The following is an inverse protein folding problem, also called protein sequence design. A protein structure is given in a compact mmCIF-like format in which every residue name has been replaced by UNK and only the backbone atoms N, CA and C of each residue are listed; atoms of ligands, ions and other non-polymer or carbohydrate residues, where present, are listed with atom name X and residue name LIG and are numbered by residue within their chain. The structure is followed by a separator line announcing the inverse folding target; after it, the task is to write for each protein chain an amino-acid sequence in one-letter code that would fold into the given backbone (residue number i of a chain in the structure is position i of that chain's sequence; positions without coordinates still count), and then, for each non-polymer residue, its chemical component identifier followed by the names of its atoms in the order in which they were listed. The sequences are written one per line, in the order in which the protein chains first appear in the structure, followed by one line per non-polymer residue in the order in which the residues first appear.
data_IF_954606062548
#
_entry.id   IF_954606062548
#
_cell.length_a   1.000
_cell.length_b   1.000
_cell.length_c   1.000
_cell.angle_alpha   90.00
_cell.angle_beta   90.00
_cell.angle_gamma   90.00
#
_symmetry.space_group_name_H-M   'P 1'
#
loop_
_entity.id
_entity.type
_entity.pdbx_description
1 polymer ?
2 polymer ?
3 polymer ?
4 water ?
#
# COMPACT_ATOMS: atom_id res chain seq x y z
N UNK A 1 -12.57 18.22 -10.48
CA UNK A 1 -12.49 19.44 -9.62
C UNK A 1 -12.10 19.10 -8.18
N UNK A 2 -12.57 17.97 -7.65
CA UNK A 2 -12.22 17.51 -6.30
C UNK A 2 -11.00 16.57 -6.28
N UNK A 3 -9.90 16.99 -6.88
CA UNK A 3 -8.67 16.20 -6.89
C UNK A 3 -7.51 17.09 -6.44
N UNK A 4 -6.72 16.58 -5.50
CA UNK A 4 -5.45 17.20 -5.14
C UNK A 4 -4.35 16.25 -5.61
N UNK A 5 -3.43 16.80 -6.39
CA UNK A 5 -2.42 15.99 -7.04
C UNK A 5 -1.11 16.24 -6.34
N UNK A 6 -0.42 15.16 -5.99
CA UNK A 6 0.89 15.26 -5.37
C UNK A 6 1.87 14.37 -6.13
N UNK A 7 3.16 14.69 -6.11
CA UNK A 7 4.10 13.74 -6.68
C UNK A 7 4.16 12.48 -5.81
N UNK A 8 4.29 11.30 -6.44
CA UNK A 8 4.21 10.11 -5.60
C UNK A 8 5.40 9.97 -4.66
N UNK A 9 6.55 10.49 -5.04
CA UNK A 9 7.76 10.31 -4.25
C UNK A 9 8.59 11.57 -4.19
N UNK A 10 9.29 11.75 -3.07
CA UNK A 10 10.35 12.77 -2.93
C UNK A 10 11.46 12.16 -2.09
N UNK A 11 12.69 12.62 -2.29
CA UNK A 11 13.81 12.16 -1.44
C UNK A 11 14.82 13.26 -1.15
N UNK A 12 15.44 13.18 0.01
CA UNK A 12 16.50 14.11 0.39
C UNK A 12 17.46 13.45 1.36
N UNK A 13 18.57 14.10 1.62
CA UNK A 13 19.53 13.60 2.59
C UNK A 13 19.34 14.40 3.89
N UNK A 14 19.77 13.81 5.02
CA UNK A 14 19.68 14.51 6.30
C UNK A 14 20.35 15.88 6.22
N UNK A 15 19.64 16.90 6.67
CA UNK A 15 20.14 18.28 6.63
C UNK A 15 19.45 19.12 5.58
N UNK A 16 19.06 18.50 4.47
CA UNK A 16 18.47 19.22 3.36
C UNK A 16 17.07 19.81 3.64
N UNK A 17 16.70 20.71 2.74
CA UNK A 17 15.35 21.23 2.64
C UNK A 17 14.71 20.54 1.47
N UNK A 18 13.50 20.03 1.68
CA UNK A 18 12.66 19.54 0.59
C UNK A 18 11.30 20.23 0.65
N UNK A 19 10.61 20.22 -0.48
CA UNK A 19 9.32 20.86 -0.61
C UNK A 19 8.37 19.87 -1.24
N UNK A 20 7.31 19.53 -0.52
CA UNK A 20 6.27 18.63 -1.04
C UNK A 20 5.17 19.47 -1.67
N UNK A 21 4.78 19.09 -2.89
CA UNK A 21 3.90 19.89 -3.73
C UNK A 21 2.50 19.27 -3.74
N UNK A 22 1.50 20.14 -3.84
CA UNK A 22 0.11 19.75 -3.90
C UNK A 22 -0.60 20.69 -4.86
N UNK A 23 -1.27 20.11 -5.85
CA UNK A 23 -1.95 20.90 -6.89
C UNK A 23 -3.44 20.60 -6.91
N UNK A 24 -4.25 21.61 -6.64
CA UNK A 24 -5.70 21.49 -6.59
C UNK A 24 -6.37 22.34 -7.66
N UNK A 25 -7.61 22.76 -7.36
CA UNK A 25 -8.40 23.57 -8.26
C UNK A 25 -9.00 24.73 -7.47
N UNK A 26 -9.69 25.59 -8.19
CA UNK A 26 -10.44 26.70 -7.61
C UNK A 26 -11.56 26.22 -6.71
N UNK A 27 -11.92 24.94 -6.84
CA UNK A 27 -12.96 24.32 -6.02
C UNK A 27 -12.47 23.94 -4.60
N UNK A 28 -11.16 23.88 -4.42
CA UNK A 28 -10.59 23.52 -3.13
C UNK A 28 -9.43 24.44 -2.72
N UNK A 29 -8.24 24.20 -3.26
CA UNK A 29 -6.99 24.79 -2.72
C UNK A 29 -6.92 26.32 -2.81
N UNK A 30 -7.43 26.89 -3.90
CA UNK A 30 -7.28 28.33 -4.12
C UNK A 30 -8.00 29.20 -3.09
N UNK A 31 -9.15 28.75 -2.58
CA UNK A 31 -9.98 29.57 -1.68
C UNK A 31 -10.29 28.93 -0.33
N UNK A 32 -10.38 27.61 -0.29
CA UNK A 32 -10.58 26.89 0.97
C UNK A 32 -9.26 26.62 1.69
N UNK A 33 -9.38 26.41 2.99
CA UNK A 33 -8.23 26.15 3.84
C UNK A 33 -7.55 24.85 3.42
N UNK A 34 -6.21 24.90 3.37
CA UNK A 34 -5.40 23.71 3.18
C UNK A 34 -4.79 23.25 4.50
N UNK A 35 -4.73 21.93 4.68
CA UNK A 35 -4.17 21.30 5.85
C UNK A 35 -3.13 20.30 5.39
N UNK A 36 -2.12 20.05 6.23
CA UNK A 36 -1.09 19.07 5.91
C UNK A 36 -0.95 18.03 7.01
N UNK A 37 -0.85 16.77 6.57
CA UNK A 37 -0.72 15.63 7.45
C UNK A 37 0.55 14.85 7.15
N UNK A 38 1.17 14.34 8.21
CA UNK A 38 2.28 13.42 8.16
C UNK A 38 1.76 12.04 8.57
N UNK A 39 2.22 11.00 7.90
CA UNK A 39 1.77 9.65 8.21
C UNK A 39 2.95 8.70 8.20
N UNK A 40 3.34 8.29 9.40
CA UNK A 40 4.49 7.43 9.62
C UNK A 40 4.01 6.03 9.95
N UNK A 41 4.86 5.03 9.70
CA UNK A 41 4.51 3.65 10.00
C UNK A 41 4.07 3.48 11.45
N UNK A 42 2.93 2.82 11.63
CA UNK A 42 2.45 2.43 12.95
C UNK A 42 1.82 3.55 13.74
N UNK A 43 1.61 4.71 13.10
CA UNK A 43 1.04 5.89 13.74
C UNK A 43 -0.09 6.44 12.84
N UNK A 44 -1.13 6.98 13.45
CA UNK A 44 -2.23 7.59 12.71
C UNK A 44 -1.71 8.83 12.00
N UNK A 45 -2.41 9.28 10.94
CA UNK A 45 -2.04 10.57 10.37
C UNK A 45 -2.03 11.69 11.41
N UNK A 46 -1.09 12.63 11.23
CA UNK A 46 -0.82 13.68 12.20
C UNK A 46 -0.90 15.05 11.55
N UNK A 47 -1.75 15.90 12.10
CA UNK A 47 -1.93 17.23 11.59
C UNK A 47 -0.65 18.04 11.77
N UNK A 48 -0.09 18.54 10.67
CA UNK A 48 1.14 19.33 10.69
C UNK A 48 0.84 20.82 10.58
N UNK A 49 0.00 21.16 9.61
CA UNK A 49 -0.32 22.55 9.27
C UNK A 49 -1.83 22.68 9.15
N UNK A 50 -2.35 23.83 9.58
CA UNK A 50 -3.75 24.12 9.38
C UNK A 50 -3.92 25.50 8.77
N UNK A 51 -5.07 25.69 8.12
CA UNK A 51 -5.44 26.94 7.48
C UNK A 51 -4.26 27.52 6.71
N UNK A 52 -3.81 26.70 5.76
CA UNK A 52 -2.79 27.04 4.75
C UNK A 52 -1.36 27.08 5.26
N UNK A 53 -1.12 27.81 6.34
CA UNK A 53 0.26 28.09 6.78
C UNK A 53 0.47 28.18 8.30
N UNK A 54 -0.48 27.75 9.10
CA UNK A 54 -0.32 27.78 10.55
C UNK A 54 0.14 26.43 11.03
N UNK A 55 1.29 26.41 11.69
CA UNK A 55 1.82 25.19 12.27
C UNK A 55 0.98 24.77 13.49
N UNK A 56 0.69 23.47 13.60
CA UNK A 56 -0.06 22.94 14.75
C UNK A 56 0.85 22.97 15.97
N UNK A 57 0.28 23.11 17.16
CA UNK A 57 1.12 23.17 18.35
C UNK A 57 1.90 21.86 18.51
N UNK A 58 3.08 21.98 19.11
CA UNK A 58 3.98 20.86 19.26
C UNK A 58 4.76 20.52 18.02
N UNK A 59 4.39 21.06 16.86
CA UNK A 59 5.09 20.70 15.62
C UNK A 59 6.37 21.55 15.52
N UNK A 60 7.49 20.92 15.14
CA UNK A 60 8.76 21.67 15.01
C UNK A 60 8.73 22.71 13.88
N UNK A 61 9.40 23.84 14.11
CA UNK A 61 9.34 24.98 13.19
C UNK A 61 10.14 24.83 11.89
N UNK A 62 10.83 23.70 11.73
CA UNK A 62 11.38 23.34 10.41
C UNK A 62 10.29 22.84 9.45
N UNK A 63 9.06 22.75 9.96
CA UNK A 63 7.87 22.55 9.14
C UNK A 63 7.17 23.90 8.84
N UNK A 64 6.92 24.12 7.55
CA UNK A 64 6.29 25.35 7.10
C UNK A 64 5.45 25.06 5.87
N UNK A 65 4.51 25.96 5.57
CA UNK A 65 3.65 25.83 4.39
C UNK A 65 3.24 27.19 3.86
N UNK A 66 2.81 27.21 2.59
CA UNK A 66 2.35 28.42 1.94
C UNK A 66 1.39 28.07 0.81
N UNK A 67 0.79 29.10 0.20
CA UNK A 67 -0.25 28.94 -0.81
C UNK A 67 -0.19 30.08 -1.83
N UNK A 68 -0.29 29.73 -3.12
CA UNK A 68 -0.39 30.71 -4.18
C UNK A 68 -1.21 30.08 -5.30
N UNK A 69 -2.30 30.75 -5.71
CA UNK A 69 -3.25 30.17 -6.64
C UNK A 69 -3.70 28.79 -6.17
N UNK A 70 -3.77 27.84 -7.11
CA UNK A 70 -4.24 26.48 -6.83
C UNK A 70 -3.14 25.52 -6.36
N UNK A 71 -1.94 26.03 -6.05
CA UNK A 71 -0.85 25.19 -5.53
C UNK A 71 -0.58 25.49 -4.07
N UNK A 72 -0.23 24.43 -3.34
CA UNK A 72 0.17 24.53 -1.95
C UNK A 72 1.45 23.73 -1.79
N UNK A 73 2.32 24.16 -0.89
CA UNK A 73 3.53 23.37 -0.61
C UNK A 73 3.90 23.33 0.89
N UNK A 74 4.49 22.20 1.28
CA UNK A 74 4.99 21.99 2.62
C UNK A 74 6.51 22.01 2.55
N UNK A 75 7.13 22.97 3.22
CA UNK A 75 8.58 23.01 3.33
C UNK A 75 9.00 22.27 4.58
N UNK A 76 9.99 21.38 4.44
CA UNK A 76 10.65 20.75 5.59
C UNK A 76 12.15 21.03 5.45
N UNK A 77 12.70 21.81 6.38
CA UNK A 77 14.14 22.03 6.40
C UNK A 77 14.73 21.15 7.51
N UNK A 78 16.05 21.11 7.61
CA UNK A 78 16.71 20.27 8.62
C UNK A 78 16.20 18.84 8.58
N UNK A 79 16.03 18.31 7.36
CA UNK A 79 15.43 16.99 7.14
C UNK A 79 16.08 15.93 8.01
N UNK A 80 15.26 15.24 8.80
CA UNK A 80 15.73 14.19 9.71
C UNK A 80 15.21 12.84 9.27
N UNK A 81 15.94 11.76 9.61
CA UNK A 81 15.52 10.39 9.34
C UNK A 81 14.08 10.08 9.78
N UNK A 82 13.64 10.68 10.90
CA UNK A 82 12.29 10.53 11.46
C UNK A 82 11.22 11.08 10.54
N UNK A 83 11.60 11.99 9.65
CA UNK A 83 10.64 12.59 8.74
C UNK A 83 10.20 11.64 7.61
N UNK A 84 10.91 10.54 7.43
CA UNK A 84 10.60 9.59 6.40
C UNK A 84 9.19 9.06 6.60
N UNK A 85 8.36 9.20 5.57
CA UNK A 85 6.96 8.81 5.65
C UNK A 85 6.16 9.48 4.55
N UNK A 86 4.84 9.34 4.68
CA UNK A 86 3.89 9.88 3.71
C UNK A 86 3.33 11.21 4.18
N UNK A 87 3.29 12.16 3.24
CA UNK A 87 2.81 13.51 3.48
C UNK A 87 1.65 13.83 2.55
N UNK A 88 0.53 14.20 3.14
CA UNK A 88 -0.71 14.50 2.42
C UNK A 88 -1.11 15.96 2.61
N UNK A 89 -1.49 16.62 1.52
CA UNK A 89 -2.27 17.85 1.63
C UNK A 89 -3.74 17.44 1.76
N UNK A 90 -4.55 18.39 2.21
CA UNK A 90 -5.96 18.18 2.36
C UNK A 90 -6.68 19.52 2.38
N UNK A 91 -7.91 19.51 1.88
CA UNK A 91 -8.71 20.71 1.77
C UNK A 91 -10.20 20.34 1.78
N UNK A 92 -11.04 21.32 2.05
CA UNK A 92 -12.44 21.20 1.77
C UNK A 92 -12.67 21.57 0.29
N UNK A 93 -13.59 20.84 -0.34
CA UNK A 93 -13.93 21.04 -1.73
C UNK A 93 -15.42 21.33 -1.78
N UNK A 94 -15.82 22.27 -2.60
CA UNK A 94 -17.23 22.61 -2.65
C UNK A 94 -17.79 22.50 -4.06
N UNK A 95 -17.36 21.48 -4.79
CA UNK A 95 -17.89 21.18 -6.13
C UNK A 95 -19.36 20.75 -6.05
N UNK A 96 -19.69 19.97 -5.02
CA UNK A 96 -21.07 19.58 -4.75
C UNK A 96 -21.82 20.64 -3.95
N UNK A 97 -21.19 21.78 -3.69
CA UNK A 97 -21.82 22.88 -2.95
C UNK A 97 -21.97 22.50 -1.49
N UNK A 98 -21.02 21.69 -1.04
CA UNK A 98 -21.14 21.01 0.23
C UNK A 98 -19.74 20.92 0.76
N UNK A 99 -19.61 20.64 2.07
CA UNK A 99 -18.35 20.39 2.69
C UNK A 99 -17.85 18.96 2.42
N UNK A 100 -17.18 18.76 1.29
CA UNK A 100 -16.47 17.53 1.03
C UNK A 100 -15.00 17.69 1.37
N UNK A 101 -14.46 16.72 2.08
CA UNK A 101 -13.07 16.73 2.49
C UNK A 101 -12.27 15.88 1.51
N UNK A 102 -11.22 16.46 0.95
CA UNK A 102 -10.39 15.75 -0.02
C UNK A 102 -8.96 15.67 0.49
N UNK A 103 -8.39 14.47 0.44
CA UNK A 103 -6.96 14.24 0.64
C UNK A 103 -6.25 14.24 -0.70
N UNK A 104 -5.03 14.76 -0.74
CA UNK A 104 -4.17 14.56 -1.88
C UNK A 104 -3.77 13.11 -1.98
N UNK A 105 -3.12 12.73 -3.08
CA UNK A 105 -2.76 11.34 -3.33
C UNK A 105 -1.64 10.88 -2.43
N UNK A 106 -0.96 11.84 -1.79
CA UNK A 106 0.13 11.55 -0.86
C UNK A 106 1.47 11.59 -1.58
N UNK A 107 2.50 11.99 -0.83
CA UNK A 107 3.88 11.92 -1.29
C UNK A 107 4.70 11.12 -0.28
N UNK A 108 5.33 10.06 -0.79
CA UNK A 108 6.20 9.20 0.00
C UNK A 108 7.60 9.82 0.03
N UNK A 109 7.96 10.40 1.18
CA UNK A 109 9.27 11.02 1.39
C UNK A 109 10.31 10.01 1.90
N UNK A 110 11.40 9.87 1.17
CA UNK A 110 12.50 9.04 1.64
C UNK A 110 13.61 9.95 2.15
N UNK A 111 14.02 9.77 3.40
CA UNK A 111 15.22 10.42 3.92
C UNK A 111 16.40 9.43 3.76
N UNK A 112 17.31 9.77 2.86
CA UNK A 112 18.33 8.83 2.39
C UNK A 112 19.28 8.30 3.47
N UNK A 113 19.00 7.08 3.95
CA UNK A 113 19.76 6.43 5.02
C UNK A 113 21.06 5.73 4.57
N UNK A 114 21.12 5.34 3.31
CA UNK A 114 22.26 4.56 2.81
C UNK A 114 22.47 4.88 1.34
N UNK A 115 23.55 4.35 0.73
CA UNK A 115 23.76 4.73 -0.68
C UNK A 115 22.71 4.12 -1.57
N UNK A 116 22.37 4.81 -2.65
CA UNK A 116 21.39 4.33 -3.61
C UNK A 116 21.89 3.02 -4.18
N UNK A 117 20.95 2.14 -4.52
CA UNK A 117 21.29 0.78 -4.94
C UNK A 117 20.37 0.31 -6.06
N UNK A 118 20.98 -0.16 -7.15
CA UNK A 118 20.25 -0.69 -8.30
C UNK A 118 19.68 -2.06 -7.98
N UNK A 119 18.52 -2.39 -8.57
CA UNK A 119 17.92 -3.71 -8.36
C UNK A 119 18.68 -4.84 -9.05
N UNK A 120 18.63 -6.04 -8.46
CA UNK A 120 18.94 -7.28 -9.16
C UNK A 120 17.62 -7.83 -9.66
N UNK A 121 17.56 -8.14 -10.96
CA UNK A 121 16.38 -8.74 -11.54
C UNK A 121 16.73 -10.16 -11.98
N UNK A 122 15.84 -11.08 -11.65
CA UNK A 122 15.89 -12.45 -12.15
C UNK A 122 14.52 -12.81 -12.68
N UNK A 123 14.48 -13.36 -13.89
CA UNK A 123 13.23 -13.72 -14.56
C UNK A 123 13.25 -15.21 -14.84
N UNK A 124 12.23 -15.91 -14.33
CA UNK A 124 12.06 -17.32 -14.61
C UNK A 124 10.92 -17.50 -15.60
N UNK A 125 11.15 -18.32 -16.65
CA UNK A 125 10.07 -18.69 -17.54
C UNK A 125 9.21 -19.76 -16.90
N UNK A 126 7.99 -19.97 -17.43
CA UNK A 126 7.13 -21.02 -16.87
C UNK A 126 7.84 -22.36 -16.87
N UNK A 127 7.66 -23.12 -15.79
CA UNK A 127 8.24 -24.46 -15.67
C UNK A 127 7.48 -25.39 -16.58
N UNK A 128 8.10 -26.50 -16.94
CA UNK A 128 7.46 -27.49 -17.79
C UNK A 128 6.29 -28.15 -17.04
N UNK A 129 6.48 -28.36 -15.73
CA UNK A 129 5.44 -28.95 -14.86
C UNK A 129 4.16 -28.11 -14.91
N UNK A 130 4.33 -26.80 -14.81
CA UNK A 130 3.23 -25.86 -14.88
C UNK A 130 2.57 -25.85 -16.24
N UNK A 131 3.38 -26.00 -17.29
CA UNK A 131 2.85 -26.09 -18.65
C UNK A 131 2.12 -27.41 -18.90
N UNK A 132 2.46 -28.46 -18.16
CA UNK A 132 1.68 -29.73 -18.21
C UNK A 132 0.34 -29.55 -17.50
N UNK A 133 0.29 -28.57 -16.59
CA UNK A 133 -0.95 -28.21 -15.91
C UNK A 133 -1.78 -27.18 -16.68
N UNK A 134 -1.36 -26.85 -17.91
CA UNK A 134 -2.12 -25.96 -18.80
C UNK A 134 -2.20 -24.55 -18.25
N UNK A 135 -1.10 -24.11 -17.65
CA UNK A 135 -0.95 -22.76 -17.13
C UNK A 135 0.46 -22.32 -17.46
N UNK A 136 0.70 -21.02 -17.35
CA UNK A 136 2.02 -20.47 -17.60
C UNK A 136 2.20 -19.20 -16.78
N UNK A 137 3.21 -19.20 -15.91
CA UNK A 137 3.53 -18.00 -15.16
C UNK A 137 5.00 -17.65 -15.30
N UNK A 138 5.23 -16.38 -15.62
CA UNK A 138 6.54 -15.76 -15.65
C UNK A 138 6.75 -15.02 -14.33
N UNK A 139 7.94 -15.20 -13.75
CA UNK A 139 8.22 -14.75 -12.40
C UNK A 139 9.41 -13.81 -12.44
N UNK A 140 9.16 -12.56 -12.09
CA UNK A 140 10.17 -11.51 -12.10
C UNK A 140 10.48 -11.10 -10.69
N UNK A 141 11.73 -11.32 -10.29
CA UNK A 141 12.17 -11.16 -8.91
C UNK A 141 13.21 -10.05 -8.77
N UNK A 142 12.80 -9.01 -8.04
CA UNK A 142 13.48 -7.72 -7.95
C UNK A 142 13.95 -7.46 -6.52
N UNK A 143 15.26 -7.29 -6.34
CA UNK A 143 15.85 -7.24 -5.01
C UNK A 143 16.99 -6.25 -4.89
N UNK A 144 17.30 -5.90 -3.64
CA UNK A 144 18.40 -5.01 -3.26
C UNK A 144 18.40 -3.65 -3.95
N UNK A 145 17.21 -3.09 -4.10
CA UNK A 145 17.10 -1.71 -4.55
C UNK A 145 16.86 -0.74 -3.38
N UNK A 146 17.42 0.46 -3.51
CA UNK A 146 17.24 1.55 -2.56
C UNK A 146 17.44 2.84 -3.33
N UNK A 147 16.54 3.83 -3.15
CA UNK A 147 15.30 3.80 -2.36
C UNK A 147 14.27 2.79 -2.88
N UNK A 148 13.18 2.63 -2.12
CA UNK A 148 12.27 1.49 -2.30
C UNK A 148 11.09 1.69 -3.23
N UNK A 149 11.33 2.19 -4.42
CA UNK A 149 10.28 2.29 -5.42
C UNK A 149 10.81 1.85 -6.79
N UNK A 150 10.09 0.92 -7.42
CA UNK A 150 10.36 0.50 -8.79
C UNK A 150 9.11 0.63 -9.66
N UNK A 151 9.32 0.60 -10.98
CA UNK A 151 8.26 0.55 -11.97
C UNK A 151 8.54 -0.72 -12.75
N UNK A 152 7.53 -1.58 -12.92
CA UNK A 152 7.71 -2.78 -13.74
C UNK A 152 6.90 -2.69 -15.02
N UNK A 153 7.57 -2.97 -16.14
CA UNK A 153 6.91 -3.08 -17.43
C UNK A 153 7.19 -4.47 -18.00
N UNK A 154 6.16 -5.11 -18.54
CA UNK A 154 6.33 -6.39 -19.21
C UNK A 154 6.20 -6.20 -20.72
N UNK A 155 6.98 -6.98 -21.47
CA UNK A 155 6.91 -6.94 -22.93
C UNK A 155 6.68 -8.33 -23.50
N UNK A 156 5.73 -8.43 -24.44
CA UNK A 156 5.55 -9.59 -25.30
C UNK A 156 6.28 -9.24 -26.59
N UNK A 157 7.40 -9.91 -26.83
CA UNK A 157 8.41 -9.45 -27.79
C UNK A 157 8.82 -8.02 -27.40
N UNK A 158 8.57 -7.04 -28.27
CA UNK A 158 8.92 -5.64 -28.02
C UNK A 158 7.72 -4.78 -27.62
N UNK A 159 6.54 -5.39 -27.52
CA UNK A 159 5.28 -4.66 -27.28
C UNK A 159 4.80 -4.78 -25.84
N UNK A 160 4.08 -3.74 -25.35
CA UNK A 160 3.75 -3.69 -23.92
C UNK A 160 2.59 -4.63 -23.51
N UNK A 161 2.74 -5.25 -22.34
CA UNK A 161 1.74 -6.19 -21.83
C UNK A 161 1.02 -5.56 -20.65
N UNK A 162 -0.26 -5.25 -20.84
CA UNK A 162 -1.09 -4.65 -19.79
C UNK A 162 -1.77 -5.73 -18.93
N UNK A 163 -2.54 -6.60 -19.60
CA UNK A 163 -3.36 -7.62 -18.93
C UNK A 163 -2.56 -8.81 -18.40
N UNK A 164 -2.95 -9.31 -17.24
CA UNK A 164 -2.35 -10.50 -16.64
C UNK A 164 -1.14 -10.29 -15.75
N UNK A 165 -0.82 -9.02 -15.46
CA UNK A 165 0.31 -8.70 -14.58
C UNK A 165 -0.15 -8.46 -13.14
N UNK A 166 0.52 -9.11 -12.19
CA UNK A 166 0.36 -8.80 -10.77
C UNK A 166 1.71 -8.57 -10.10
N UNK A 167 1.86 -7.40 -9.49
CA UNK A 167 3.11 -6.95 -8.88
C UNK A 167 2.89 -6.59 -7.40
N UNK A 168 3.87 -6.92 -6.57
CA UNK A 168 3.76 -6.66 -5.13
C UNK A 168 4.20 -5.25 -4.85
N UNK A 169 3.81 -4.71 -3.70
CA UNK A 169 4.44 -3.50 -3.20
C UNK A 169 5.89 -3.82 -2.77
N UNK A 170 6.80 -2.85 -2.83
CA UNK A 170 8.12 -3.18 -2.31
C UNK A 170 8.12 -3.39 -0.81
N UNK A 171 8.95 -4.31 -0.34
CA UNK A 171 9.06 -4.59 1.08
C UNK A 171 10.53 -4.43 1.51
N UNK A 172 10.74 -3.82 2.67
CA UNK A 172 12.08 -3.63 3.21
C UNK A 172 12.66 -4.99 3.56
N UNK A 173 13.82 -5.30 2.98
CA UNK A 173 14.57 -6.51 3.28
C UNK A 173 15.25 -6.38 4.63
N UNK A 174 15.90 -7.45 5.09
CA UNK A 174 16.62 -7.40 6.37
C UNK A 174 17.83 -6.46 6.31
N UNK A 175 18.36 -6.23 5.11
CA UNK A 175 19.49 -5.30 4.93
C UNK A 175 19.09 -3.82 4.69
N UNK A 176 17.80 -3.50 4.90
CA UNK A 176 17.24 -2.15 4.75
C UNK A 176 17.08 -1.65 3.32
N UNK A 177 17.51 -2.46 2.36
CA UNK A 177 17.16 -2.29 0.96
C UNK A 177 15.82 -3.00 0.76
N UNK A 178 15.30 -2.94 -0.47
CA UNK A 178 13.93 -3.36 -0.74
C UNK A 178 13.85 -4.51 -1.74
N UNK A 179 12.68 -5.14 -1.74
CA UNK A 179 12.41 -6.29 -2.59
C UNK A 179 10.99 -6.21 -3.13
N UNK A 180 10.82 -6.73 -4.35
CA UNK A 180 9.51 -6.80 -5.01
C UNK A 180 9.52 -7.94 -6.04
N UNK A 181 8.33 -8.40 -6.39
CA UNK A 181 8.19 -9.46 -7.37
C UNK A 181 6.99 -9.16 -8.26
N UNK A 182 7.08 -9.59 -9.51
CA UNK A 182 6.03 -9.33 -10.51
C UNK A 182 5.72 -10.64 -11.24
N UNK A 183 4.43 -10.95 -11.36
CA UNK A 183 3.99 -12.19 -12.00
C UNK A 183 3.11 -11.85 -13.18
N UNK A 184 3.49 -12.34 -14.36
CA UNK A 184 2.64 -12.26 -15.56
C UNK A 184 2.01 -13.62 -15.82
N UNK A 185 0.69 -13.63 -16.00
CA UNK A 185 -0.05 -14.85 -16.26
C UNK A 185 -0.42 -14.97 -17.73
N UNK A 186 -0.14 -16.14 -18.30
CA UNK A 186 -0.42 -16.41 -19.69
C UNK A 186 -1.04 -17.79 -19.82
N UNK A 187 -1.90 -17.98 -20.83
CA UNK A 187 -2.22 -19.32 -21.29
C UNK A 187 -1.00 -19.83 -22.06
N UNK A 188 -0.80 -21.17 -22.06
CA UNK A 188 0.37 -21.71 -22.74
C UNK A 188 0.43 -21.34 -24.23
N UNK A 189 -0.72 -21.13 -24.85
CA UNK A 189 -0.78 -20.71 -26.25
C UNK A 189 -0.18 -19.32 -26.44
N UNK A 190 -0.36 -18.45 -25.44
CA UNK A 190 0.21 -17.10 -25.48
C UNK A 190 1.74 -17.12 -25.36
N UNK A 191 2.24 -17.95 -24.46
CA UNK A 191 3.68 -18.13 -24.22
C UNK A 191 4.39 -18.72 -25.44
N UNK A 192 3.84 -19.81 -25.94
CA UNK A 192 4.33 -20.54 -27.11
C UNK A 192 4.45 -19.67 -28.37
N UNK A 193 3.52 -18.73 -28.55
CA UNK A 193 3.44 -17.97 -29.81
C UNK A 193 4.61 -17.00 -30.00
N UNK A 194 4.86 -16.16 -28.99
CA UNK A 194 5.85 -15.10 -29.10
C UNK A 194 7.30 -15.60 -29.11
N UNK A 195 8.18 -14.80 -29.71
CA UNK A 195 9.61 -15.09 -29.76
C UNK A 195 10.27 -14.91 -28.39
N UNK A 196 9.76 -13.96 -27.61
CA UNK A 196 10.28 -13.73 -26.26
C UNK A 196 9.34 -12.90 -25.39
N UNK A 197 9.63 -12.92 -24.10
CA UNK A 197 8.96 -12.08 -23.11
C UNK A 197 10.01 -11.37 -22.27
N UNK A 198 9.71 -10.16 -21.80
CA UNK A 198 10.69 -9.37 -21.09
C UNK A 198 10.12 -8.72 -19.82
N UNK A 199 10.92 -8.70 -18.76
CA UNK A 199 10.62 -7.94 -17.55
C UNK A 199 11.51 -6.69 -17.51
N UNK A 200 10.89 -5.51 -17.60
CA UNK A 200 11.62 -4.23 -17.50
C UNK A 200 11.37 -3.58 -16.15
N UNK A 201 12.40 -3.53 -15.32
CA UNK A 201 12.35 -2.84 -14.03
C UNK A 201 13.15 -1.54 -14.11
N UNK A 202 12.51 -0.43 -13.74
CA UNK A 202 13.15 0.88 -13.74
C UNK A 202 13.22 1.48 -12.32
N UNK A 203 14.43 1.89 -11.93
CA UNK A 203 14.73 2.42 -10.61
C UNK A 203 15.61 3.67 -10.77
N UNK A 204 15.15 4.79 -10.22
CA UNK A 204 15.91 6.06 -10.30
C UNK A 204 16.42 6.33 -11.74
N UNK A 205 15.53 6.21 -12.72
CA UNK A 205 15.85 6.53 -14.12
C UNK A 205 16.68 5.48 -14.86
N UNK A 206 17.09 4.43 -14.15
CA UNK A 206 17.91 3.39 -14.73
C UNK A 206 17.06 2.14 -14.90
N UNK A 207 17.17 1.50 -16.05
CA UNK A 207 16.35 0.35 -16.40
C UNK A 207 17.19 -0.93 -16.52
N UNK A 208 16.66 -2.00 -15.91
CA UNK A 208 17.24 -3.33 -16.01
C UNK A 208 16.18 -4.24 -16.64
N UNK A 209 16.56 -4.89 -17.74
CA UNK A 209 15.66 -5.74 -18.48
C UNK A 209 16.24 -7.14 -18.56
N UNK A 210 15.41 -8.13 -18.27
CA UNK A 210 15.73 -9.54 -18.49
C UNK A 210 14.68 -10.09 -19.44
N UNK A 211 15.12 -10.98 -20.34
CA UNK A 211 14.24 -11.56 -21.33
C UNK A 211 14.32 -13.08 -21.24
N UNK A 212 13.21 -13.75 -21.55
CA UNK A 212 13.19 -15.22 -21.65
C UNK A 212 12.42 -15.61 -22.92
N UNK A 213 12.61 -16.86 -23.34
CA UNK A 213 11.97 -17.38 -24.56
C UNK A 213 11.67 -18.87 -24.36
N UNK A 214 10.67 -19.40 -25.09
CA UNK A 214 10.49 -20.86 -25.10
C UNK A 214 11.75 -21.59 -25.56
N UNK A 215 12.05 -22.72 -24.91
CA UNK A 215 13.28 -23.49 -25.17
C UNK A 215 14.53 -22.60 -25.10
N UNK B 1 -7.20 14.17 28.37
CA UNK B 1 -6.51 14.21 27.05
C UNK B 1 -7.35 13.43 26.03
N UNK B 2 -7.65 14.08 24.91
CA UNK B 2 -8.59 13.51 23.97
C UNK B 2 -7.98 12.25 23.33
N UNK B 3 -8.73 11.16 23.33
CA UNK B 3 -8.32 9.92 22.67
C UNK B 3 -9.50 9.33 21.97
N UNK B 4 -9.26 8.80 20.76
CA UNK B 4 -10.19 7.87 20.10
C UNK B 4 -9.59 6.47 20.04
N UNK B 5 -10.38 5.49 20.47
CA UNK B 5 -9.93 4.11 20.52
C UNK B 5 -10.80 3.23 19.63
N UNK B 6 -10.17 2.61 18.64
CA UNK B 6 -10.93 1.86 17.64
C UNK B 6 -10.88 0.40 18.02
N UNK B 7 -11.88 -0.34 17.57
CA UNK B 7 -11.91 -1.79 17.75
C UNK B 7 -10.81 -2.53 16.95
N UNK B 8 -10.68 -3.81 17.24
CA UNK B 8 -9.57 -4.62 16.73
C UNK B 8 -9.74 -5.07 15.29
N UNK B 9 -8.68 -5.71 14.78
CA UNK B 9 -8.58 -6.19 13.42
C UNK B 9 -9.68 -7.20 13.13
N UNK B 10 -10.14 -7.22 11.89
CA UNK B 10 -11.21 -8.09 11.49
C UNK B 10 -10.81 -8.83 10.23
N UNK B 11 -11.08 -10.13 10.22
CA UNK B 11 -10.85 -10.99 9.08
C UNK B 11 -12.22 -11.60 8.75
N UNK B 12 -12.76 -11.21 7.60
CA UNK B 12 -14.10 -11.61 7.23
C UNK B 12 -14.15 -12.26 5.87
N UNK B 13 -15.26 -12.97 5.64
CA UNK B 13 -15.57 -13.52 4.33
C UNK B 13 -16.51 -12.58 3.58
N UNK B 14 -16.32 -12.50 2.26
CA UNK B 14 -17.12 -11.61 1.46
C UNK B 14 -18.59 -11.97 1.58
N UNK B 15 -19.43 -10.96 1.77
CA UNK B 15 -20.88 -11.12 1.86
C UNK B 15 -21.30 -10.98 3.31
N UNK B 16 -20.36 -11.10 4.22
CA UNK B 16 -20.63 -10.94 5.65
C UNK B 16 -20.81 -9.49 6.09
N UNK B 17 -21.62 -9.29 7.12
CA UNK B 17 -21.79 -7.99 7.74
C UNK B 17 -20.71 -7.73 8.80
N UNK B 18 -20.45 -6.45 9.06
CA UNK B 18 -19.44 -6.01 9.98
C UNK B 18 -19.80 -4.63 10.49
N UNK B 19 -19.70 -4.44 11.80
CA UNK B 19 -19.79 -3.12 12.43
C UNK B 19 -18.47 -2.88 13.16
N UNK B 20 -17.79 -1.79 12.86
CA UNK B 20 -16.58 -1.42 13.61
C UNK B 20 -16.85 -0.20 14.47
N UNK B 21 -15.96 0.03 15.45
CA UNK B 21 -16.20 0.98 16.54
C UNK B 21 -15.08 1.97 16.77
N UNK B 22 -15.47 3.12 17.30
CA UNK B 22 -14.52 4.13 17.69
C UNK B 22 -15.08 4.81 18.91
N UNK B 23 -14.43 4.56 20.04
CA UNK B 23 -14.88 5.12 21.29
C UNK B 23 -13.97 6.29 21.67
N UNK B 24 -14.62 7.37 22.11
CA UNK B 24 -13.95 8.64 22.37
C UNK B 24 -13.90 8.94 23.87
N UNK B 25 -13.03 9.88 24.23
CA UNK B 25 -12.81 10.30 25.61
C UNK B 25 -12.12 11.66 25.59
N UNK B 26 -12.40 12.49 26.58
CA UNK B 26 -11.73 13.78 26.73
C UNK B 26 -12.53 15.01 26.35
N UNK B 27 -13.76 14.82 25.89
CA UNK B 27 -14.55 15.91 25.34
C UNK B 27 -16.01 15.46 25.13
N UNK B 28 -16.88 16.42 24.86
CA UNK B 28 -18.33 16.18 24.67
C UNK B 28 -18.59 15.51 23.34
N UNK B 29 -18.89 14.21 23.40
CA UNK B 29 -19.12 13.37 22.25
C UNK B 29 -20.20 13.87 21.29
N UNK B 30 -21.32 14.31 21.84
CA UNK B 30 -22.43 14.85 21.05
C UNK B 30 -22.03 16.09 20.22
N UNK B 31 -20.95 16.79 20.59
CA UNK B 31 -20.70 18.15 20.07
C UNK B 31 -19.74 18.28 18.86
N UNK B 32 -19.11 17.19 18.45
CA UNK B 32 -18.12 17.25 17.39
C UNK B 32 -18.46 16.23 16.34
N UNK B 33 -18.29 16.61 15.07
CA UNK B 33 -18.35 15.63 13.96
C UNK B 33 -17.26 14.60 14.16
N UNK B 34 -17.56 13.37 13.76
CA UNK B 34 -16.58 12.30 13.66
C UNK B 34 -16.55 11.87 12.20
N UNK B 35 -15.32 11.65 11.69
CA UNK B 35 -15.10 11.37 10.29
C UNK B 35 -14.47 10.01 10.16
N UNK B 36 -14.65 9.41 9.00
CA UNK B 36 -14.05 8.12 8.69
C UNK B 36 -13.24 8.20 7.43
N UNK B 37 -12.10 7.52 7.45
CA UNK B 37 -11.07 7.62 6.42
C UNK B 37 -10.57 6.20 6.17
N UNK B 38 -10.40 5.87 4.89
CA UNK B 38 -10.06 4.54 4.44
C UNK B 38 -8.67 4.57 3.76
N UNK B 39 -7.86 3.55 4.02
CA UNK B 39 -6.61 3.34 3.28
C UNK B 39 -6.49 1.91 2.77
N UNK B 40 -6.68 1.72 1.47
CA UNK B 40 -6.45 0.42 0.87
C UNK B 40 -4.94 0.15 0.77
N UNK B 41 -4.51 -1.13 0.93
CA UNK B 41 -3.12 -1.55 0.89
C UNK B 41 -2.36 -0.92 -0.25
N UNK B 42 -1.28 -0.21 0.09
CA UNK B 42 -0.46 0.48 -0.91
C UNK B 42 -1.07 1.75 -1.50
N UNK B 43 -2.21 2.18 -0.98
CA UNK B 43 -2.87 3.37 -1.51
C UNK B 43 -2.88 4.44 -0.44
N UNK B 44 -3.47 5.59 -0.78
CA UNK B 44 -3.54 6.75 0.11
C UNK B 44 -4.79 6.80 0.97
N UNK B 45 -4.85 7.83 1.81
CA UNK B 45 -6.02 8.10 2.62
C UNK B 45 -7.19 8.62 1.79
N UNK B 46 -8.36 8.16 2.12
CA UNK B 46 -9.54 8.48 1.38
C UNK B 46 -10.70 8.76 2.32
N UNK B 47 -11.27 9.95 2.19
CA UNK B 47 -12.40 10.36 3.02
C UNK B 47 -13.71 9.64 2.70
N UNK B 48 -14.36 9.14 3.73
CA UNK B 48 -15.61 8.38 3.59
C UNK B 48 -16.84 9.25 3.93
N UNK B 49 -16.78 9.96 5.04
CA UNK B 49 -17.89 10.80 5.49
C UNK B 49 -17.65 11.35 6.88
N UNK B 50 -18.55 12.22 7.31
CA UNK B 50 -18.62 12.73 8.67
C UNK B 50 -20.03 12.47 9.23
N UNK B 51 -20.06 12.13 10.52
CA UNK B 51 -21.28 11.89 11.28
C UNK B 51 -21.27 12.76 12.53
N UNK B 52 -22.43 13.39 12.80
CA UNK B 52 -22.63 14.30 13.95
C UNK B 52 -23.51 13.65 15.04
N UNK B 53 -22.87 13.18 16.13
CA UNK B 53 -23.62 12.43 17.12
C UNK B 53 -24.76 13.16 17.80
N UNK B 54 -24.69 14.48 17.89
CA UNK B 54 -25.65 15.24 18.66
C UNK B 54 -27.07 15.21 18.09
N UNK B 55 -27.17 15.11 16.77
CA UNK B 55 -28.47 15.09 16.08
C UNK B 55 -28.53 14.08 14.94
N UNK B 56 -27.53 13.21 14.85
CA UNK B 56 -27.48 12.16 13.81
C UNK B 56 -27.39 12.66 12.35
N UNK B 57 -26.86 13.86 12.15
CA UNK B 57 -26.59 14.38 10.83
C UNK B 57 -25.40 13.61 10.24
N UNK B 58 -25.32 13.58 8.91
CA UNK B 58 -24.31 12.81 8.19
C UNK B 58 -23.99 13.43 6.82
N UNK B 59 -22.76 13.28 6.38
CA UNK B 59 -22.41 13.55 5.00
C UNK B 59 -21.48 12.47 4.55
N UNK B 60 -21.84 11.84 3.45
CA UNK B 60 -21.05 10.78 2.86
C UNK B 60 -20.36 11.33 1.62
N UNK B 61 -19.10 10.97 1.44
CA UNK B 61 -18.44 11.13 0.13
C UNK B 61 -19.23 10.36 -0.94
N UNK B 62 -19.33 10.91 -2.18
CA UNK B 62 -20.16 10.25 -3.22
C UNK B 62 -19.88 8.77 -3.45
N UNK B 63 -18.62 8.36 -3.36
CA UNK B 63 -18.24 6.96 -3.55
C UNK B 63 -18.74 6.03 -2.43
N UNK B 64 -19.04 6.62 -1.28
CA UNK B 64 -19.39 5.81 -0.11
C UNK B 64 -20.89 5.81 0.23
N UNK B 65 -21.61 6.78 -0.30
CA UNK B 65 -23.03 6.90 -0.09
C UNK B 65 -23.70 5.60 -0.58
N UNK B 66 -24.56 5.04 0.27
CA UNK B 66 -25.23 3.78 -0.04
C UNK B 66 -24.38 2.53 0.09
N UNK B 67 -23.08 2.68 0.33
CA UNK B 67 -22.17 1.54 0.42
C UNK B 67 -21.79 1.18 1.85
N UNK B 68 -21.92 2.14 2.75
CA UNK B 68 -21.57 1.93 4.15
C UNK B 68 -22.52 2.81 4.99
N UNK B 69 -22.68 2.48 6.27
CA UNK B 69 -23.51 3.30 7.18
C UNK B 69 -22.70 3.77 8.40
N UNK B 70 -22.65 5.09 8.58
CA UNK B 70 -22.20 5.72 9.84
C UNK B 70 -23.35 5.85 10.84
N UNK B 71 -23.02 5.63 12.10
CA UNK B 71 -23.94 5.84 13.20
C UNK B 71 -23.15 6.15 14.50
N UNK B 72 -23.87 6.34 15.60
CA UNK B 72 -23.22 6.66 16.88
C UNK B 72 -24.12 6.27 18.05
N UNK B 73 -23.52 5.72 19.10
CA UNK B 73 -24.22 5.34 20.31
C UNK B 73 -23.82 6.31 21.40
N UNK B 74 -24.77 7.14 21.75
CA UNK B 74 -24.57 8.19 22.72
C UNK B 74 -24.61 7.69 24.16
N UNK B 75 -25.11 6.48 24.37
CA UNK B 75 -25.06 5.88 25.69
C UNK B 75 -23.62 5.48 26.06
N UNK B 76 -22.75 5.32 25.04
CA UNK B 76 -21.41 4.77 25.23
C UNK B 76 -20.30 5.55 24.53
N UNK B 77 -20.62 6.73 24.02
CA UNK B 77 -19.66 7.59 23.30
C UNK B 77 -18.90 6.85 22.20
N UNK B 78 -19.65 6.02 21.47
CA UNK B 78 -19.07 5.18 20.42
C UNK B 78 -19.66 5.49 19.05
N UNK B 79 -18.78 5.85 18.11
CA UNK B 79 -19.14 6.00 16.71
C UNK B 79 -18.92 4.67 16.03
N UNK B 80 -19.82 4.35 15.11
CA UNK B 80 -19.71 3.10 14.34
C UNK B 80 -19.75 3.33 12.81
N UNK B 81 -19.15 2.36 12.13
CA UNK B 81 -19.16 2.23 10.70
C UNK B 81 -19.61 0.80 10.40
N UNK B 82 -20.59 0.63 9.51
CA UNK B 82 -21.01 -0.70 9.15
C UNK B 82 -21.34 -0.97 7.68
N UNK B 83 -21.05 -2.23 7.33
CA UNK B 83 -21.33 -2.90 6.06
C UNK B 83 -22.28 -4.07 6.31
N UNK B 84 -23.32 -4.19 5.49
CA UNK B 84 -24.15 -5.38 5.49
C UNK B 84 -23.61 -6.49 4.57
N UNK B 85 -22.82 -6.14 3.56
CA UNK B 85 -22.29 -7.13 2.61
C UNK B 85 -20.87 -6.76 2.19
N UNK B 86 -19.91 -7.21 2.99
CA UNK B 86 -18.51 -6.89 2.74
C UNK B 86 -18.01 -7.45 1.42
N UNK B 87 -17.20 -6.66 0.70
CA UNK B 87 -16.63 -7.10 -0.57
C UNK B 87 -15.12 -7.13 -0.40
N UNK B 88 -14.43 -7.97 -1.19
CA UNK B 88 -12.97 -8.01 -1.14
C UNK B 88 -12.31 -6.62 -1.20
N UNK B 89 -12.91 -5.71 -1.96
CA UNK B 89 -12.37 -4.37 -2.13
C UNK B 89 -12.57 -3.47 -0.89
N UNK B 90 -13.20 -3.99 0.16
CA UNK B 90 -13.34 -3.26 1.40
C UNK B 90 -12.16 -3.55 2.33
N UNK B 91 -11.28 -4.46 1.92
CA UNK B 91 -10.02 -4.73 2.59
C UNK B 91 -9.22 -3.43 2.70
N UNK B 92 -9.02 -2.94 3.92
CA UNK B 92 -8.41 -1.61 4.13
C UNK B 92 -8.14 -1.42 5.60
N UNK B 93 -7.30 -0.42 5.89
CA UNK B 93 -7.22 0.19 7.23
C UNK B 93 -8.23 1.35 7.29
N UNK B 94 -9.02 1.39 8.33
CA UNK B 94 -10.09 2.36 8.50
C UNK B 94 -9.79 3.21 9.74
N UNK B 95 -9.81 4.52 9.54
CA UNK B 95 -9.53 5.46 10.59
C UNK B 95 -10.78 6.22 10.95
N UNK B 96 -10.88 6.52 12.21
CA UNK B 96 -11.88 7.39 12.74
C UNK B 96 -11.13 8.64 13.23
N UNK B 97 -11.73 9.81 13.11
CA UNK B 97 -11.04 11.04 13.49
C UNK B 97 -12.07 12.09 13.86
N UNK B 98 -11.71 12.94 14.80
CA UNK B 98 -12.53 14.07 15.18
C UNK B 98 -12.24 15.27 14.28
N UNK B 99 -13.31 15.96 13.88
CA UNK B 99 -13.22 17.22 13.16
C UNK B 99 -13.28 18.32 14.20
N UNK B 100 -12.13 18.96 14.41
CA UNK B 100 -12.02 20.00 15.40
C UNK B 100 -10.98 21.06 15.05
N UNK B 101 -9.98 21.17 15.92
CA UNK B 101 -8.94 22.16 15.82
C UNK B 101 -9.17 23.28 16.83
N UNK B 102 -10.44 23.65 17.04
CA UNK B 102 -10.81 24.71 18.00
C UNK B 102 -10.05 26.04 17.74
N UNK B 103 -9.87 26.41 16.47
CA UNK B 103 -9.08 27.60 16.15
C UNK B 103 -9.84 28.91 16.38
N UNK B 104 -11.15 28.79 16.55
CA UNK B 104 -12.03 29.90 16.91
C UNK B 104 -12.98 29.45 18.01
N UNK B 105 -13.68 30.42 18.59
CA UNK B 105 -14.68 30.19 19.64
C UNK B 105 -15.72 29.15 19.26
N UNK B 106 -16.07 29.13 17.97
CA UNK B 106 -17.05 28.18 17.45
C UNK B 106 -16.49 27.48 16.23
N UNK B 107 -17.15 26.38 15.85
CA UNK B 107 -16.86 25.66 14.62
C UNK B 107 -15.72 24.66 14.64
N UNK B 108 -15.56 23.97 13.52
CA UNK B 108 -14.55 22.94 13.37
C UNK B 108 -14.04 23.03 11.95
N UNK B 109 -12.82 22.56 11.72
CA UNK B 109 -12.36 22.48 10.34
C UNK B 109 -11.32 21.43 9.96
N UNK B 110 -10.57 20.88 10.90
CA UNK B 110 -9.57 19.86 10.56
C UNK B 110 -9.68 18.61 11.43
N UNK B 111 -9.38 17.46 10.87
CA UNK B 111 -9.37 16.24 11.65
C UNK B 111 -8.16 16.26 12.57
N UNK B 112 -8.41 16.45 13.88
CA UNK B 112 -7.33 16.72 14.85
C UNK B 112 -6.87 15.50 15.63
N UNK B 113 -7.81 14.80 16.24
CA UNK B 113 -7.53 13.59 17.02
C UNK B 113 -8.03 12.35 16.28
N UNK B 114 -7.16 11.35 16.18
CA UNK B 114 -7.33 10.19 15.33
C UNK B 114 -7.28 8.90 16.14
N UNK B 115 -8.16 7.95 15.78
CA UNK B 115 -8.09 6.61 16.28
C UNK B 115 -6.86 5.94 15.71
N UNK B 116 -6.49 4.79 16.30
CA UNK B 116 -5.28 4.08 15.88
C UNK B 116 -5.52 3.25 14.61
N UNK B 117 -6.76 3.23 14.14
CA UNK B 117 -7.10 2.46 12.98
C UNK B 117 -7.45 1.01 13.25
N UNK B 118 -8.32 0.48 12.39
CA UNK B 118 -8.84 -0.86 12.46
C UNK B 118 -8.65 -1.47 11.09
N UNK B 119 -7.93 -2.59 11.07
CA UNK B 119 -7.67 -3.31 9.82
C UNK B 119 -8.82 -4.29 9.53
N UNK B 120 -9.36 -4.22 8.32
CA UNK B 120 -10.38 -5.19 7.86
C UNK B 120 -9.85 -5.90 6.61
N UNK B 121 -9.79 -7.22 6.66
CA UNK B 121 -9.41 -8.05 5.51
C UNK B 121 -10.63 -8.87 5.13
N UNK B 122 -10.96 -8.85 3.83
CA UNK B 122 -12.16 -9.48 3.30
C UNK B 122 -11.75 -10.37 2.12
N UNK B 123 -12.08 -11.65 2.20
CA UNK B 123 -11.73 -12.58 1.15
C UNK B 123 -12.92 -13.39 0.74
N UNK B 124 -12.92 -13.70 -0.53
CA UNK B 124 -13.93 -14.51 -1.12
C UNK B 124 -13.37 -15.94 -1.33
N UNK B 125 -12.07 -16.14 -1.04
CA UNK B 125 -11.43 -17.46 -1.17
C UNK B 125 -11.67 -18.34 0.06
N UNK B 126 -11.46 -19.65 -0.08
CA UNK B 126 -11.29 -20.52 1.10
C UNK B 126 -9.98 -21.33 1.11
N UNK B 127 -9.67 -21.89 2.28
CA UNK B 127 -8.43 -22.64 2.49
C UNK B 127 -8.09 -23.49 1.26
N UNK B 128 -6.93 -23.21 0.67
CA UNK B 128 -6.39 -23.97 -0.44
C UNK B 128 -4.88 -24.01 -0.31
N UNK B 129 -4.32 -25.23 -0.38
CA UNK B 129 -2.88 -25.42 -0.40
C UNK B 129 -2.30 -25.12 -1.77
N UNK B 130 -1.01 -24.79 -1.84
CA UNK B 130 -0.39 -24.32 -3.08
C UNK B 130 0.00 -25.43 -4.05
N UNK B 131 0.11 -25.08 -5.32
CA UNK B 131 0.91 -25.85 -6.27
C UNK B 131 2.35 -25.33 -6.21
N UNK B 132 3.32 -26.22 -5.97
CA UNK B 132 4.71 -25.84 -5.95
C UNK B 132 5.38 -26.30 -7.24
N UNK B 133 5.87 -25.37 -8.03
CA UNK B 133 6.59 -25.70 -9.26
C UNK B 133 8.05 -25.33 -9.14
N UNK B 134 8.91 -26.10 -9.82
CA UNK B 134 10.34 -25.82 -9.74
C UNK B 134 10.69 -24.71 -10.72
N UNK B 135 11.55 -23.79 -10.29
CA UNK B 135 12.03 -22.73 -11.16
C UNK B 135 13.47 -23.08 -11.54
N UNK B 136 13.63 -23.65 -12.73
CA UNK B 136 14.90 -24.29 -13.12
C UNK B 136 16.06 -23.32 -13.43
N UNK B 137 17.30 -23.71 -13.07
CA UNK B 137 18.53 -22.98 -13.40
C UNK B 137 18.56 -22.44 -14.82
N UNK B 138 18.50 -21.11 -14.92
CA UNK B 138 18.74 -20.41 -16.16
C UNK B 138 20.14 -20.79 -16.68
N UNK B 139 20.19 -21.78 -17.57
CA UNK B 139 21.45 -22.32 -18.12
C UNK B 139 22.28 -23.08 -17.07
N UNK B 140 23.25 -23.87 -17.56
CA UNK B 140 24.20 -24.58 -16.69
C UNK B 140 25.59 -23.91 -16.73
N UNK B 141 26.45 -24.33 -17.66
CA UNK B 141 27.86 -23.92 -17.66
C UNK B 141 28.11 -22.50 -18.21
N UNK B 142 27.41 -21.52 -17.66
CA UNK B 142 27.71 -20.11 -17.93
C UNK B 142 28.94 -19.70 -17.10
N UNK B 143 29.95 -19.11 -17.75
CA UNK B 143 31.19 -18.71 -17.09
C UNK B 143 31.10 -17.39 -16.28
N UNK B 144 29.88 -16.96 -15.92
CA UNK B 144 29.66 -15.69 -15.23
C UNK B 144 29.59 -15.75 -13.71
N UNK B 145 29.63 -16.96 -13.15
CA UNK B 145 29.77 -17.16 -11.71
C UNK B 145 28.74 -18.08 -11.09
N UNK B 146 27.72 -17.48 -10.47
CA UNK B 146 26.72 -18.21 -9.71
C UNK B 146 25.45 -18.42 -10.54
N UNK B 147 24.50 -19.17 -10.00
CA UNK B 147 23.25 -19.51 -10.69
C UNK B 147 22.02 -19.24 -9.82
N UNK B 148 20.88 -19.04 -10.47
CA UNK B 148 19.60 -18.74 -9.79
C UNK B 148 18.53 -19.77 -10.16
N UNK B 149 18.06 -20.48 -9.14
CA UNK B 149 16.93 -21.42 -9.27
C UNK B 149 15.96 -21.23 -8.10
N UNK B 150 14.77 -21.81 -8.16
CA UNK B 150 13.79 -21.57 -7.10
C UNK B 150 12.55 -22.43 -7.08
N UNK B 151 11.61 -22.07 -6.20
CA UNK B 151 10.28 -22.68 -6.18
C UNK B 151 9.19 -21.62 -6.27
N UNK B 152 8.34 -21.79 -7.28
CA UNK B 152 7.13 -21.03 -7.40
C UNK B 152 6.06 -21.77 -6.54
N UNK B 153 5.53 -21.04 -5.55
CA UNK B 153 4.53 -21.56 -4.64
C UNK B 153 3.21 -20.87 -4.95
N UNK B 154 2.35 -21.58 -5.67
CA UNK B 154 1.27 -20.94 -6.40
C UNK B 154 -0.12 -21.25 -5.83
N UNK B 155 -0.94 -20.20 -5.73
CA UNK B 155 -2.39 -20.30 -5.47
C UNK B 155 -2.81 -20.97 -4.18
N UNK B 156 -2.44 -20.35 -3.07
CA UNK B 156 -2.81 -20.82 -1.77
C UNK B 156 -3.60 -19.77 -0.98
N UNK B 157 -4.31 -20.24 0.04
CA UNK B 157 -5.03 -19.37 0.96
C UNK B 157 -5.28 -20.12 2.26
N UNK B 158 -5.14 -19.43 3.41
CA UNK B 158 -4.61 -18.08 3.60
C UNK B 158 -3.11 -18.14 3.81
N UNK B 159 -2.49 -16.98 4.03
CA UNK B 159 -1.12 -16.91 4.57
C UNK B 159 -1.06 -17.59 5.93
N UNK B 160 0.13 -17.98 6.38
CA UNK B 160 1.41 -17.90 5.69
C UNK B 160 1.77 -19.21 5.03
N UNK B 161 2.88 -19.20 4.31
CA UNK B 161 3.53 -20.40 3.83
C UNK B 161 4.96 -20.39 4.38
N UNK B 162 5.48 -21.56 4.69
CA UNK B 162 6.87 -21.69 5.15
C UNK B 162 7.67 -22.34 4.05
N UNK B 163 8.85 -21.81 3.76
CA UNK B 163 9.78 -22.43 2.80
C UNK B 163 11.17 -22.70 3.41
N UNK B 164 11.72 -23.86 3.10
CA UNK B 164 13.13 -24.17 3.42
C UNK B 164 13.79 -24.88 2.24
N UNK B 165 15.10 -25.07 2.34
CA UNK B 165 15.86 -25.71 1.26
C UNK B 165 16.79 -26.75 1.83
N UNK B 166 16.79 -27.93 1.21
CA UNK B 166 17.54 -29.07 1.74
C UNK B 166 17.26 -29.24 3.24
N UNK B 167 15.97 -29.09 3.59
CA UNK B 167 15.52 -29.16 4.97
C UNK B 167 16.28 -28.21 5.91
N UNK B 168 16.49 -26.97 5.46
CA UNK B 168 17.11 -25.94 6.30
C UNK B 168 18.62 -25.95 6.37
N UNK B 169 19.25 -26.98 5.79
CA UNK B 169 20.70 -27.06 5.70
C UNK B 169 21.26 -26.06 4.69
N UNK B 170 20.44 -25.73 3.67
CA UNK B 170 20.79 -24.70 2.69
C UNK B 170 20.09 -23.39 3.03
N UNK B 171 20.84 -22.45 3.59
CA UNK B 171 20.32 -21.11 3.92
C UNK B 171 21.03 -20.00 3.16
N UNK B 172 22.29 -20.21 2.80
CA UNK B 172 23.09 -19.17 2.15
C UNK B 172 22.55 -18.81 0.77
N UNK B 173 22.22 -17.53 0.58
CA UNK B 173 21.77 -17.04 -0.71
C UNK B 173 20.28 -17.27 -0.94
N UNK B 174 19.59 -17.76 0.08
CA UNK B 174 18.17 -18.02 -0.01
C UNK B 174 17.41 -16.69 0.11
N UNK B 175 16.55 -16.40 -0.85
CA UNK B 175 15.64 -15.26 -0.74
C UNK B 175 14.23 -15.75 -1.03
N UNK B 176 13.39 -15.79 0.00
CA UNK B 176 11.99 -16.09 -0.16
C UNK B 176 11.23 -14.77 -0.17
N UNK B 177 10.38 -14.57 -1.18
CA UNK B 177 9.79 -13.26 -1.43
C UNK B 177 8.37 -13.17 -0.85
N UNK B 178 8.00 -11.99 -0.33
CA UNK B 178 6.59 -11.81 0.04
C UNK B 178 5.60 -12.18 -1.08
N UNK B 179 4.54 -12.85 -0.68
CA UNK B 179 3.42 -13.18 -1.56
C UNK B 179 2.82 -11.99 -2.29
N UNK B 180 2.31 -12.27 -3.48
CA UNK B 180 1.38 -11.40 -4.19
C UNK B 180 -0.03 -11.94 -3.91
N UNK B 181 -0.99 -11.03 -3.73
CA UNK B 181 -2.39 -11.41 -3.59
C UNK B 181 -3.07 -11.19 -4.93
N UNK B 182 -3.57 -12.26 -5.52
CA UNK B 182 -4.14 -12.18 -6.86
C UNK B 182 -5.60 -11.76 -6.73
N UNK B 183 -6.19 -11.39 -7.86
CA UNK B 183 -7.56 -10.91 -7.89
C UNK B 183 -8.51 -12.07 -7.60
N UNK B 184 -7.98 -13.29 -7.71
CA UNK B 184 -8.71 -14.50 -7.32
C UNK B 184 -8.90 -14.62 -5.81
N UNK B 185 -8.12 -13.88 -5.02
CA UNK B 185 -8.11 -14.03 -3.57
C UNK B 185 -7.07 -15.02 -3.09
N UNK B 186 -6.36 -15.67 -4.02
CA UNK B 186 -5.31 -16.62 -3.68
C UNK B 186 -3.94 -15.96 -3.76
N UNK B 187 -3.00 -16.44 -2.96
CA UNK B 187 -1.64 -15.90 -2.94
C UNK B 187 -0.70 -16.77 -3.76
N UNK B 188 0.39 -16.16 -4.18
CA UNK B 188 1.54 -16.87 -4.74
C UNK B 188 2.81 -16.18 -4.29
N UNK B 189 3.83 -16.96 -4.00
CA UNK B 189 5.14 -16.41 -3.69
C UNK B 189 6.24 -17.26 -4.34
N UNK B 190 7.45 -16.74 -4.31
CA UNK B 190 8.60 -17.41 -4.87
C UNK B 190 9.74 -17.40 -3.87
N UNK B 191 10.52 -18.48 -3.88
CA UNK B 191 11.73 -18.62 -3.09
C UNK B 191 12.88 -18.96 -4.01
N UNK B 192 13.97 -18.21 -3.88
CA UNK B 192 15.09 -18.35 -4.78
C UNK B 192 16.40 -18.48 -4.00
N UNK B 193 17.28 -19.34 -4.49
CA UNK B 193 18.60 -19.57 -3.89
C UNK B 193 19.71 -19.28 -4.90
N UNK B 194 20.77 -18.66 -4.42
CA UNK B 194 21.96 -18.37 -5.22
C UNK B 194 23.01 -19.42 -4.91
N UNK B 195 23.51 -20.07 -5.95
CA UNK B 195 24.41 -21.21 -5.77
C UNK B 195 25.57 -21.17 -6.76
N UNK B 196 26.61 -21.99 -6.51
CA UNK B 196 27.67 -22.17 -7.50
C UNK B 196 27.18 -22.93 -8.74
N UNK B 197 27.48 -22.40 -9.93
CA UNK B 197 27.11 -23.04 -11.19
C UNK B 197 27.79 -24.42 -11.40
N UNK B 198 28.96 -24.59 -10.79
CA UNK B 198 29.76 -25.82 -10.94
C UNK B 198 29.16 -27.07 -10.28
N UNK B 199 28.41 -26.86 -9.19
CA UNK B 199 27.84 -27.99 -8.42
C UNK B 199 26.36 -28.21 -8.72
N UNK B 200 25.93 -27.95 -9.95
CA UNK B 200 24.56 -28.29 -10.38
C UNK B 200 24.44 -29.80 -10.57
N UNK B 201 25.40 -30.39 -11.28
CA UNK B 201 25.45 -31.84 -11.42
C UNK B 201 26.15 -32.51 -10.25
N UNK B 202 25.97 -31.95 -9.05
CA UNK B 202 26.60 -32.46 -7.84
C UNK B 202 25.60 -32.44 -6.69
N UNK B 203 25.29 -31.24 -6.21
CA UNK B 203 24.45 -31.07 -5.04
C UNK B 203 22.99 -30.91 -5.46
N UNK B 204 22.14 -31.79 -4.93
CA UNK B 204 20.70 -31.71 -5.19
C UNK B 204 20.13 -30.49 -4.48
N UNK B 205 19.05 -29.94 -5.05
CA UNK B 205 18.35 -28.82 -4.45
C UNK B 205 16.85 -29.10 -4.38
N UNK B 206 16.37 -29.47 -3.18
CA UNK B 206 14.92 -29.57 -2.94
C UNK B 206 14.40 -28.42 -2.05
N UNK B 207 13.23 -27.90 -2.41
CA UNK B 207 12.57 -26.90 -1.57
C UNK B 207 11.41 -27.54 -0.79
N UNK B 208 11.28 -27.11 0.45
CA UNK B 208 10.33 -27.70 1.38
C UNK B 208 9.28 -26.66 1.72
N UNK B 209 8.10 -26.83 1.14
CA UNK B 209 7.00 -25.91 1.32
C UNK B 209 6.04 -26.48 2.38
N UNK B 210 5.65 -25.63 3.34
CA UNK B 210 4.72 -26.02 4.41
C UNK B 210 3.60 -24.98 4.49
N UNK B 211 2.37 -25.44 4.25
CA UNK B 211 1.19 -24.59 4.36
C UNK B 211 0.25 -25.23 5.36
N UNK B 212 0.32 -24.75 6.61
CA UNK B 212 -0.36 -25.38 7.73
C UNK B 212 -1.88 -25.24 7.75
N UNK B 213 -2.44 -24.10 7.34
CA UNK B 213 -3.91 -24.04 7.23
C UNK B 213 -4.56 -25.19 6.45
N UNK B 214 -3.98 -25.60 5.33
CA UNK B 214 -4.48 -26.72 4.53
C UNK B 214 -3.73 -28.01 4.84
N UNK B 215 -2.73 -27.88 5.70
CA UNK B 215 -1.92 -29.00 6.16
C UNK B 215 -1.22 -29.69 5.00
N UNK B 216 -0.54 -28.88 4.19
CA UNK B 216 0.17 -29.34 3.02
C UNK B 216 1.65 -29.24 3.26
N UNK B 217 2.36 -30.34 3.03
CA UNK B 217 3.81 -30.33 2.86
C UNK B 217 4.12 -30.84 1.45
N UNK B 218 5.02 -30.15 0.76
CA UNK B 218 5.46 -30.56 -0.58
C UNK B 218 6.96 -30.41 -0.69
N UNK B 219 7.62 -31.45 -1.16
CA UNK B 219 9.06 -31.43 -1.42
C UNK B 219 9.31 -31.55 -2.92
N UNK B 220 9.81 -30.47 -3.54
CA UNK B 220 10.06 -30.43 -5.00
C UNK B 220 11.54 -30.37 -5.37
N UNK B 221 11.91 -31.18 -6.35
CA UNK B 221 13.29 -31.32 -6.87
C UNK B 221 13.54 -30.31 -8.00
N UNK B 222 14.49 -29.40 -7.82
CA UNK B 222 14.76 -28.34 -8.79
C UNK B 222 16.02 -28.64 -9.59
N UNK B 223 15.84 -29.04 -10.84
CA UNK B 223 16.92 -29.55 -11.69
C UNK B 223 17.12 -28.74 -12.98
N UNK B 224 18.33 -28.80 -13.56
CA UNK B 224 18.61 -28.07 -14.81
C UNK B 224 17.68 -28.45 -15.97
N UNK B 225 17.23 -27.46 -16.72
CA UNK B 225 16.19 -27.64 -17.76
C UNK B 225 16.72 -28.25 -19.06
N UNK B 226 15.87 -29.07 -19.69
CA UNK B 226 16.23 -29.84 -20.88
C UNK B 226 15.87 -29.10 -22.15
N UNK C 3 -20.89 25.78 19.76
CA UNK C 3 -21.39 24.86 18.69
C UNK C 3 -20.50 23.62 18.42
N UNK C 4 -19.50 23.85 17.55
CA UNK C 4 -18.62 22.84 16.93
C UNK C 4 -19.19 22.07 15.71
N UNK C 5 -20.48 22.22 15.43
CA UNK C 5 -21.08 21.61 14.23
C UNK C 5 -20.78 22.39 12.95
N UNK C 6 -20.62 23.71 13.03
CA UNK C 6 -20.31 24.47 11.83
C UNK C 6 -18.88 24.17 11.36
N UNK C 7 -18.74 24.05 10.05
CA UNK C 7 -17.48 23.69 9.43
C UNK C 7 -16.98 24.94 8.70
N UNK C 8 -15.79 25.42 9.08
CA UNK C 8 -15.15 26.54 8.39
C UNK C 8 -14.34 26.05 7.17
N UNK C 9 -14.85 26.30 5.97
CA UNK C 9 -14.24 25.83 4.71
C UNK C 9 -12.97 26.64 4.37
N UNK C 10 -13.32 28.23 4.77
CA UNK C 10 -12.29 29.14 4.37
C UNK C 10 -12.54 30.42 5.10
N UNK C 11 -11.75 31.44 4.79
CA UNK C 11 -12.02 32.72 5.43
C UNK C 11 -13.44 33.24 5.10
N UNK C 12 -14.20 33.54 6.15
CA UNK C 12 -15.55 34.10 6.02
C UNK C 12 -16.63 33.14 5.52
N UNK C 13 -16.34 31.86 5.46
CA UNK C 13 -17.28 30.90 4.89
C UNK C 13 -17.37 29.62 5.70
N UNK C 14 -18.59 29.11 5.81
CA UNK C 14 -18.91 27.96 6.64
C UNK C 14 -20.21 27.24 6.21
N UNK C 15 -20.26 25.97 6.55
CA UNK C 15 -21.45 25.14 6.48
C UNK C 15 -21.97 24.83 7.88
N UNK C 16 -23.25 24.46 7.95
CA UNK C 16 -23.93 24.14 9.22
C UNK C 16 -23.80 25.28 10.21
N UNK C 17 -23.85 26.52 9.74
CA UNK C 17 -23.77 27.67 10.64
C UNK C 17 -25.18 28.01 11.13
N UNK C 18 -25.27 28.90 12.13
CA UNK C 18 -26.57 29.16 12.82
C UNK C 18 -26.87 30.66 13.06
#
# INVERSE_FOLDING_TARGET
QSVLTQPPSASGTPGQRISISCSGTSSNVENNYVYWYQHLPGTAPKLLIYRNDHRSSGIPDRFSASKSGTSASLAISGLRPEDEGDYYCAAWDDSRGGPDWVFGGGTKLTVLAQPKAAPSVTLFPPSSEELQANKATLVCLISDFYPGAVTVAWKADSSPVKAGVETTTPSKQSNNKYAASSYLSLTPEQWKSHKSYSCQVTHEGSTVEKTVAPT
EIQLEQSGAEVKKSGESLKISCQTSGYSFSDYWIGWVRQMPGKGLEWMGIFYPGDSDSRYSPSFEGQVTMSADRSTNTAHLQWSSLKPSDTALYYCARLGGDYEDSGADAFDFWGQGTLVTVSSASTKGPSVFPLAPSSKSTSGGTAALGCLVKDYFPEPVTVSWNSGALTSGVHTFPAVLQSSGLYSLSSVVTVPSSSLGTQTYICNVNHKPSNTKVDKKVEPKS
NNTRKSIHLGPGRAFYATGDIIG
#
